data_IF_880428570732
#
_entry.id   IF_880428570732
#
_cell.length_a   1.000
_cell.length_b   1.000
_cell.length_c   1.000
_cell.angle_alpha   90.00
_cell.angle_beta   90.00
_cell.angle_gamma   90.00
#
_symmetry.space_group_name_H-M   'P 1'
#
loop_
_entity.id
_entity.type
_entity.pdbx_description
1 polymer ?
#
# COMPACT_ATOMS: atom_id res chain seq x y z
N UNK A 1 43.48 17.03 -13.19
CA UNK A 1 42.87 18.47 -12.94
C UNK A 1 41.25 18.36 -13.37
N UNK A 2 41.06 18.24 -14.74
CA UNK A 2 39.86 17.35 -15.43
C UNK A 2 39.59 16.02 -15.61
N UNK A 3 40.83 15.27 -14.91
CA UNK A 3 40.02 14.12 -14.64
C UNK A 3 39.25 13.73 -12.96
N UNK A 4 39.91 14.54 -12.08
CA UNK A 4 39.46 14.53 -10.90
C UNK A 4 38.08 15.13 -10.88
N UNK A 5 37.82 16.24 -11.45
CA UNK A 5 36.59 16.32 -11.90
C UNK A 5 35.93 15.82 -12.45
N UNK A 6 35.92 14.75 -14.03
CA UNK A 6 34.92 13.89 -14.14
C UNK A 6 35.10 12.58 -12.94
N UNK A 7 35.46 12.55 -12.41
CA UNK A 7 35.93 11.50 -11.06
C UNK A 7 34.58 12.15 -10.54
N UNK A 8 34.41 13.01 -10.05
CA UNK A 8 33.69 13.61 -9.08
C UNK A 8 32.10 13.79 -9.58
N UNK A 9 32.34 14.22 -11.08
CA UNK A 9 31.04 14.44 -11.07
C UNK A 9 30.24 12.95 -11.57
N UNK A 10 31.01 11.94 -12.28
CA UNK A 10 30.84 10.51 -12.19
C UNK A 10 29.99 9.69 -10.71
N UNK A 11 30.94 9.74 -9.90
CA UNK A 11 30.29 9.13 -8.27
C UNK A 11 29.15 10.17 -7.76
N UNK A 12 28.89 11.26 -8.33
CA UNK A 12 27.58 12.00 -8.26
C UNK A 12 26.33 11.03 -9.21
N UNK A 13 26.72 10.75 -10.34
CA UNK A 13 26.12 9.82 -11.50
C UNK A 13 25.75 8.51 -10.96
N UNK A 14 26.32 8.45 -10.45
CA UNK A 14 26.59 6.54 -9.90
C UNK A 14 25.60 6.24 -9.08
N UNK A 15 25.78 7.50 -7.68
CA UNK A 15 24.87 7.38 -6.86
C UNK A 15 23.33 8.17 -7.07
N UNK A 16 22.78 7.62 -8.08
CA UNK A 16 21.01 7.60 -8.28
C UNK A 16 20.62 7.14 -6.72
N UNK A 17 18.76 7.83 -7.01
CA UNK A 17 18.27 7.35 -5.81
C UNK A 17 18.09 5.69 -5.43
N UNK A 18 18.48 4.97 -4.35
CA UNK A 18 18.24 3.63 -4.31
C UNK A 18 17.28 2.81 -4.16
N UNK A 19 16.07 3.74 -4.26
CA UNK A 19 14.54 3.30 -4.82
C UNK A 19 13.94 4.94 -5.42
N UNK A 20 13.80 4.40 -6.97
CA UNK A 20 13.32 4.90 -8.26
C UNK A 20 11.55 5.14 -7.93
N UNK A 21 11.23 6.35 -8.23
CA UNK A 21 9.64 6.72 -7.93
C UNK A 21 8.60 5.51 -8.36
N UNK A 22 8.91 4.88 -9.20
CA UNK A 22 8.22 3.64 -9.51
C UNK A 22 8.20 2.41 -8.60
N UNK A 23 9.28 2.88 -7.56
CA UNK A 23 9.82 1.21 -7.42
C UNK A 23 9.09 1.47 -6.01
N UNK A 24 8.95 3.14 -5.40
CA UNK A 24 8.53 3.26 -4.19
C UNK A 24 7.02 3.48 -4.14
N UNK A 25 6.65 3.58 -5.45
CA UNK A 25 5.26 3.24 -5.58
C UNK A 25 4.50 2.00 -5.25
N UNK A 26 5.39 1.23 -5.89
CA UNK A 26 5.04 -0.45 -5.71
C UNK A 26 5.43 -0.54 -4.11
N UNK A 27 6.02 -0.30 -4.02
CA UNK A 27 6.31 -0.53 -1.95
C UNK A 27 5.07 -0.05 -1.51
N UNK A 28 5.20 1.07 -1.93
CA UNK A 28 4.14 2.01 -0.74
C UNK A 28 2.53 0.74 -1.26
N UNK A 29 2.14 0.85 -2.39
CA UNK A 29 0.95 -0.33 -2.41
C UNK A 29 0.90 -1.65 -2.06
N UNK A 30 2.16 -2.39 -2.26
CA UNK A 30 2.27 -3.75 -1.89
C UNK A 30 1.81 -3.48 -0.15
N UNK A 31 2.77 -2.62 0.20
CA UNK A 31 2.05 -2.36 2.28
C UNK A 31 0.95 -2.09 2.55
N UNK A 32 0.43 -0.52 1.82
CA UNK A 32 -1.23 -1.07 2.00
C UNK A 32 -2.22 -2.18 1.99
N UNK A 33 -1.71 -3.02 0.63
CA UNK A 33 -2.37 -3.86 0.42
C UNK A 33 -2.55 -5.25 1.59
N UNK A 34 -1.47 -5.37 2.24
CA UNK A 34 -1.12 -5.79 3.07
C UNK A 34 -1.56 -5.17 4.45
N UNK A 35 -1.54 -4.04 4.45
CA UNK A 35 -2.53 -3.57 5.34
C UNK A 35 -4.19 -3.94 6.01
N UNK A 36 -4.32 -3.70 4.55
CA UNK A 36 -5.54 -3.75 4.25
C UNK A 36 -6.27 -5.60 4.72
N UNK A 37 -5.24 -6.20 4.00
CA UNK A 37 -5.64 -7.68 3.83
C UNK A 37 -5.43 -8.08 5.49
N UNK A 38 -4.60 -7.67 5.98
CA UNK A 38 -4.69 -7.75 8.00
C UNK A 38 -5.80 -6.95 8.39
N UNK A 39 -6.23 -6.22 8.09
CA UNK A 39 -7.38 -5.37 9.16
C UNK A 39 -8.41 -6.86 8.35
N UNK A 40 -9.02 -6.53 7.36
CA UNK A 40 -10.24 -7.85 6.94
C UNK A 40 -10.61 -9.02 7.04
N UNK A 41 -9.12 -9.53 7.84
CA UNK A 41 -9.05 -11.18 8.30
C UNK A 41 -9.71 -11.11 10.17
N UNK A 42 -9.52 -9.83 10.19
CA UNK A 42 -9.91 -9.58 11.95
C UNK A 42 -11.56 -8.77 11.88
N UNK A 43 -12.05 -8.40 11.03
CA UNK A 43 -13.40 -7.73 10.70
C UNK A 43 -14.08 -8.92 10.38
N UNK A 44 -13.85 -9.70 9.21
CA UNK A 44 -14.25 -10.82 8.90
C UNK A 44 -14.50 -11.90 9.57
N UNK A 45 -13.71 -12.23 10.01
CA UNK A 45 -13.82 -13.44 11.51
C UNK A 45 -15.19 -12.88 12.49
N UNK A 46 -14.49 -11.86 13.13
CA UNK A 46 -16.05 -10.92 13.63
C UNK A 46 -17.23 -10.50 13.88
N UNK A 47 -17.45 -10.34 12.60
CA UNK A 47 -18.60 -10.09 11.47
C UNK A 47 -19.38 -11.41 11.39
N UNK A 48 -18.71 -12.59 10.82
CA UNK A 48 -19.31 -14.16 10.44
C UNK A 48 -19.82 -14.43 11.97
N UNK A 49 -19.21 -14.01 13.27
CA UNK A 49 -19.29 -14.53 14.20
C UNK A 49 -20.39 -13.56 14.95
N UNK A 50 -20.75 -12.57 14.86
CA UNK A 50 -21.87 -11.74 15.50
C UNK A 50 -22.89 -12.09 14.43
N UNK A 51 -22.99 -12.30 12.79
CA UNK A 51 -24.17 -12.86 12.48
C UNK A 51 -24.97 -14.36 12.61
N UNK A 52 -23.48 -14.74 13.21
CA UNK A 52 -24.28 -16.26 14.33
C UNK A 52 -25.10 -15.92 14.74
N UNK A 53 -25.07 -14.59 15.82
CA UNK A 53 -25.82 -14.43 16.93
C UNK A 53 -27.18 -14.05 16.43
N UNK A 54 -26.69 -12.52 15.83
CA UNK A 54 -27.79 -12.13 15.44
C UNK A 54 -27.39 -12.13 13.25
N UNK A 55 -28.39 -12.54 12.50
CA UNK A 55 -28.53 -12.11 11.06
C UNK A 55 -28.39 -10.93 10.83
N UNK A 56 -29.87 -10.34 11.85
CA UNK A 56 -29.77 -8.54 11.24
C UNK A 56 -28.16 -8.14 10.98
N UNK A 57 -27.46 -8.08 11.73
CA UNK A 57 -25.92 -7.42 11.92
C UNK A 57 -25.44 -8.04 10.34
N UNK A 58 -26.23 -8.75 9.22
CA UNK A 58 -25.08 -9.02 8.09
C UNK A 58 -24.87 -8.06 7.67
N UNK A 59 -25.46 -6.60 7.32
CA UNK A 59 -25.43 -5.40 6.58
C UNK A 59 -24.74 -4.67 7.43
N UNK A 60 -24.03 -4.72 8.84
CA UNK A 60 -23.44 -3.86 9.65
C UNK A 60 -22.08 -4.75 9.41
N UNK A 61 -21.92 -6.16 9.23
CA UNK A 61 -20.74 -7.16 9.17
C UNK A 61 -19.96 -6.34 7.77
N UNK A 62 -21.08 -6.23 6.39
CA UNK A 62 -20.47 -5.83 5.55
C UNK A 62 -19.80 -4.44 5.63
N UNK A 63 -20.31 -3.78 5.59
CA UNK A 63 -20.52 -2.45 5.76
C UNK A 63 -18.76 -2.25 6.77
N UNK A 64 -18.60 -2.85 7.73
CA UNK A 64 -17.51 -2.48 8.25
C UNK A 64 -16.11 -3.48 7.21
N UNK A 65 -16.50 -4.73 6.97
CA UNK A 65 -15.28 -5.53 5.71
C UNK A 65 -15.13 -4.43 4.38
N UNK A 66 -15.94 -3.79 4.07
CA UNK A 66 -15.78 -3.04 3.09
C UNK A 66 -14.89 -1.37 3.17
N UNK A 67 -14.53 -1.36 4.67
CA UNK A 67 -13.60 -0.11 5.18
C UNK A 67 -12.18 -0.43 4.47
N UNK A 68 -11.52 -1.40 4.85
CA UNK A 68 -9.96 -1.99 4.44
C UNK A 68 -9.88 -2.06 3.02
N UNK A 69 -10.99 -1.80 1.89
CA UNK A 69 -11.13 -1.60 0.61
C UNK A 69 -10.69 -0.16 0.36
N UNK A 70 -11.32 1.23 1.01
CA UNK A 70 -11.04 2.42 0.56
C UNK A 70 -9.35 2.62 0.21
N UNK A 71 -9.04 2.04 1.78
CA UNK A 71 -7.07 2.58 1.49
C UNK A 71 -6.40 1.86 0.38
N UNK A 72 -7.17 0.73 -0.42
CA UNK A 72 -6.33 -0.07 -1.18
C UNK A 72 -6.78 0.67 -2.62
N UNK A 73 -8.27 1.61 -2.79
CA UNK A 73 -8.62 2.09 -3.63
C UNK A 73 -7.61 3.47 -4.08
N UNK A 74 -7.17 4.03 -2.67
CA UNK A 74 -6.23 5.29 -2.41
C UNK A 74 -4.76 5.14 -2.83
N UNK A 75 -4.65 3.63 -2.25
CA UNK A 75 -3.06 3.51 -2.67
C UNK A 75 -3.38 3.33 -4.06
N UNK A 76 -4.05 2.39 -5.09
CA UNK A 76 -3.71 2.33 -5.99
C UNK A 76 -4.09 3.73 -6.83
N UNK A 77 -4.31 4.52 -6.39
CA UNK A 77 -4.26 5.94 -7.05
C UNK A 77 -2.96 6.64 -7.25
N UNK A 78 -1.81 6.01 -6.16
CA UNK A 78 -0.63 6.34 -6.31
C UNK A 78 -0.26 5.77 -7.34
N UNK A 79 -0.62 4.51 -8.05
CA UNK A 79 0.11 4.25 -9.29
C UNK A 79 -0.09 5.04 -10.28
N UNK A 80 -0.92 5.25 -10.47
CA UNK A 80 -1.22 5.63 -11.71
C UNK A 80 -1.04 7.69 -11.82
N UNK A 81 -0.54 7.86 -9.99
CA UNK A 81 -0.01 9.19 -10.27
C UNK A 81 1.65 9.27 -10.48
N UNK A 82 2.03 8.26 -10.10
CA UNK A 82 3.55 8.29 -9.71
C UNK A 82 4.26 7.39 -10.97
N UNK A 83 3.17 6.02 -11.36
CA UNK A 83 3.56 5.40 -12.33
C UNK A 83 3.51 5.32 -13.82
#
# INVERSE_FOLDING_TARGET
MLDIANIVMQESAANGPAISGPAAAALAVGLAAAGAGYAERGIGAAAVGAIAEDDSLFTQGLILTVLPETLVILALVVVFIVG
#
